data_IF_237150122669
#
_entry.id   IF_237150122669
#
_cell.length_a   1.000
_cell.length_b   1.000
_cell.length_c   1.000
_cell.angle_alpha   90.00
_cell.angle_beta   90.00
_cell.angle_gamma   90.00
#
_symmetry.space_group_name_H-M   'P 1'
#
loop_
_entity.id
_entity.type
_entity.pdbx_description
1 polymer ?
#
# COMPACT_ATOMS: atom_id res chain seq x y z
N UNK A 1 18.65 -14.83 -8.17
CA UNK A 1 17.37 -13.70 -8.22
C UNK A 1 17.57 -13.18 -9.53
N UNK A 2 18.20 -12.45 -10.23
CA UNK A 2 18.33 -11.86 -11.61
C UNK A 2 17.92 -12.77 -12.87
N UNK A 3 18.50 -13.66 -12.98
CA UNK A 3 18.13 -15.02 -13.68
C UNK A 3 16.75 -15.53 -13.80
N UNK A 4 16.13 -15.15 -12.20
CA UNK A 4 14.69 -15.91 -12.13
C UNK A 4 13.84 -14.96 -12.37
N UNK A 5 14.17 -13.46 -12.64
CA UNK A 5 13.35 -12.47 -12.91
C UNK A 5 13.72 -12.26 -14.34
N UNK A 6 14.57 -12.30 -14.92
CA UNK A 6 14.78 -11.80 -16.30
C UNK A 6 15.14 -10.29 -16.12
N UNK A 7 16.04 -10.02 -15.47
CA UNK A 7 16.72 -8.83 -14.83
C UNK A 7 17.88 -8.73 -15.92
N UNK A 8 18.42 -8.26 -16.87
CA UNK A 8 19.86 -7.65 -17.05
C UNK A 8 20.50 -7.11 -16.56
N UNK A 9 22.06 -6.88 -17.34
CA UNK A 9 22.93 -5.83 -16.48
C UNK A 9 22.89 -4.82 -16.15
N UNK A 10 22.04 -3.93 -17.26
CA UNK A 10 21.11 -2.77 -17.22
C UNK A 10 20.56 -2.14 -15.93
N UNK A 11 19.30 -3.16 -16.20
CA UNK A 11 18.66 -2.92 -14.65
C UNK A 11 19.15 -3.16 -13.26
N UNK A 12 20.38 -4.01 -13.36
CA UNK A 12 20.81 -4.05 -12.09
C UNK A 12 21.83 -2.89 -11.81
N UNK A 13 22.28 -2.27 -12.75
CA UNK A 13 23.37 -0.95 -13.10
C UNK A 13 22.48 0.39 -12.00
N UNK A 14 21.08 0.10 -13.30
CA UNK A 14 20.23 1.39 -13.07
C UNK A 14 19.90 1.48 -11.54
N UNK A 15 19.49 0.02 -10.63
CA UNK A 15 19.00 -0.25 -9.16
C UNK A 15 20.25 0.20 -8.45
N UNK A 16 21.80 0.05 -9.02
CA UNK A 16 22.82 0.59 -7.86
C UNK A 16 22.92 2.02 -7.98
N UNK A 17 22.85 2.49 -9.52
CA UNK A 17 22.63 4.07 -9.64
C UNK A 17 21.74 4.99 -8.75
N UNK A 18 20.39 4.51 -8.65
CA UNK A 18 19.20 4.94 -8.19
C UNK A 18 18.96 5.81 -9.45
N UNK A 19 17.82 7.09 -8.91
CA UNK A 19 17.89 8.45 -9.78
C UNK A 19 18.77 9.35 -9.32
N UNK A 20 19.14 9.90 -10.78
CA UNK A 20 20.33 10.79 -10.92
C UNK A 20 19.71 12.25 -11.07
N UNK A 21 20.32 13.02 -10.45
CA UNK A 21 19.73 14.46 -10.47
C UNK A 21 19.10 14.95 -11.43
N UNK A 22 20.00 15.02 -12.82
CA UNK A 22 19.44 15.62 -13.89
C UNK A 22 17.59 15.17 -14.48
N UNK A 23 17.50 13.76 -14.02
CA UNK A 23 16.00 13.11 -13.54
C UNK A 23 15.00 13.55 -12.71
N UNK A 24 15.16 13.74 -11.53
CA UNK A 24 15.68 14.51 -10.28
C UNK A 24 14.33 15.40 -10.54
N UNK A 25 15.30 16.89 -11.10
CA UNK A 25 15.19 18.33 -11.49
C UNK A 25 13.78 18.18 -12.78
N UNK A 26 13.52 17.06 -13.21
CA UNK A 26 12.01 16.48 -14.07
C UNK A 26 11.13 16.19 -13.02
N UNK A 27 11.21 15.51 -12.17
CA UNK A 27 10.09 15.19 -11.37
C UNK A 27 9.54 16.01 -9.90
N UNK A 28 10.48 17.04 -9.60
CA UNK A 28 9.86 17.94 -8.86
C UNK A 28 11.16 19.16 -8.84
N UNK A 29 10.33 20.20 -8.49
CA UNK A 29 11.32 21.66 -8.59
C UNK A 29 12.60 21.86 -7.51
N UNK A 30 13.16 22.50 -7.95
CA UNK A 30 14.30 22.90 -6.51
C UNK A 30 15.18 21.88 -5.95
N UNK A 31 15.44 20.59 -6.87
CA UNK A 31 16.08 19.43 -6.23
C UNK A 31 17.57 19.68 -5.86
N UNK A 32 18.13 19.76 -4.53
CA UNK A 32 19.26 19.80 -4.40
C UNK A 32 20.04 18.28 -3.96
N UNK A 33 19.27 17.47 -4.17
CA UNK A 33 19.65 16.30 -4.00
C UNK A 33 18.99 14.97 -3.87
N UNK A 34 18.75 13.32 -3.43
CA UNK A 34 18.07 12.15 -3.71
C UNK A 34 18.07 11.89 -1.98
N UNK A 35 16.77 11.86 -1.73
CA UNK A 35 16.85 10.89 -0.46
C UNK A 35 16.55 9.71 -0.58
N UNK A 36 17.52 8.76 -0.09
CA UNK A 36 17.81 7.26 -0.56
C UNK A 36 16.85 6.47 0.87
N UNK A 37 15.89 5.61 0.10
CA UNK A 37 15.34 4.71 0.92
C UNK A 37 15.74 3.26 0.60
N UNK A 38 15.89 2.66 1.84
CA UNK A 38 16.62 1.75 1.22
C UNK A 38 15.90 0.35 0.88
N UNK A 39 15.98 -0.58 -0.74
CA UNK A 39 15.47 -1.22 -1.82
C UNK A 39 15.27 -2.67 -1.18
N UNK A 40 14.49 -3.57 -0.54
CA UNK A 40 14.75 -5.12 -0.50
C UNK A 40 13.86 -5.48 -1.42
N UNK A 41 14.22 -6.83 -0.96
CA UNK A 41 13.00 -8.22 -1.97
C UNK A 41 12.20 -9.27 -0.82
N UNK A 42 11.01 -9.08 -0.90
CA UNK A 42 10.46 -10.09 0.15
C UNK A 42 9.80 -11.25 -0.57
N UNK A 43 10.26 -12.70 -0.23
CA UNK A 43 10.80 -13.94 -0.91
C UNK A 43 9.45 -14.73 -0.15
N UNK A 44 9.52 -16.18 -0.59
CA UNK A 44 8.20 -16.72 -0.25
C UNK A 44 6.80 -16.71 -0.74
N UNK A 45 6.57 -15.47 -1.20
CA UNK A 45 5.37 -15.62 -1.53
C UNK A 45 4.53 -16.43 -2.45
N UNK A 46 3.48 -16.87 -2.52
CA UNK A 46 2.74 -17.40 -3.29
C UNK A 46 1.33 -17.03 -4.15
N UNK A 47 1.34 -16.02 -4.71
CA UNK A 47 -0.15 -15.91 -5.18
C UNK A 47 -0.75 -16.19 -6.31
N UNK A 48 -2.42 -16.84 -6.10
CA UNK A 48 -3.14 -16.97 -7.18
C UNK A 48 -1.93 -18.38 -7.85
N UNK A 49 -1.22 -18.51 -6.96
CA UNK A 49 -0.69 -20.30 -7.49
C UNK A 49 0.28 -20.10 -8.16
N UNK A 50 1.11 -18.64 -8.04
CA UNK A 50 2.26 -18.11 -8.43
C UNK A 50 3.37 -17.92 -7.34
N UNK A 51 4.74 -18.17 -7.78
CA UNK A 51 5.76 -17.40 -7.08
C UNK A 51 6.00 -16.14 -6.94
N UNK A 52 6.17 -15.14 -6.66
CA UNK A 52 6.49 -13.57 -6.52
C UNK A 52 7.68 -13.62 -5.73
N UNK A 53 8.42 -12.65 -6.69
CA UNK A 53 9.33 -12.12 -5.83
C UNK A 53 8.52 -10.40 -5.83
N UNK A 54 8.95 -9.63 -4.39
CA UNK A 54 7.79 -8.39 -4.05
C UNK A 54 8.94 -7.66 -3.70
N UNK A 55 9.10 -6.68 -4.76
CA UNK A 55 10.43 -5.44 -3.98
C UNK A 55 9.01 -4.48 -3.33
N UNK A 56 10.30 -3.80 -2.16
CA UNK A 56 9.85 -2.74 -0.50
C UNK A 56 10.74 -1.89 -0.56
N UNK A 57 10.37 -0.64 -0.64
CA UNK A 57 11.31 0.04 -0.54
C UNK A 57 10.46 0.65 1.19
N UNK A 58 11.55 0.50 2.30
CA UNK A 58 11.08 0.84 3.67
C UNK A 58 12.11 1.25 4.52
N UNK A 59 12.31 2.21 5.60
CA UNK A 59 13.41 2.20 6.38
C UNK A 59 13.31 1.89 7.49
N UNK A 60 12.33 1.17 7.62
CA UNK A 60 11.32 0.65 8.92
C UNK A 60 12.49 -1.15 8.44
N UNK A 61 13.29 -1.01 9.98
CA UNK A 61 13.52 -2.82 10.19
C UNK A 61 12.88 -3.58 10.53
N UNK A 62 12.92 -4.64 10.10
CA UNK A 62 11.98 -6.22 9.78
C UNK A 62 10.50 -6.11 9.07
N UNK A 63 10.50 -4.93 8.82
CA UNK A 63 9.59 -4.78 7.47
C UNK A 63 9.43 -6.21 6.69
N UNK A 64 10.58 -6.29 5.45
CA UNK A 64 10.55 -7.30 4.39
C UNK A 64 10.76 -8.41 5.25
N UNK A 65 11.80 -9.08 6.39
CA UNK A 65 11.91 -10.06 6.79
C UNK A 65 10.55 -10.83 7.24
N UNK A 66 9.64 -9.83 7.93
CA UNK A 66 8.03 -10.44 8.80
C UNK A 66 7.58 -10.24 7.50
N UNK A 67 7.90 -9.60 6.42
CA UNK A 67 6.33 -10.19 5.03
C UNK A 67 7.14 -11.47 4.38
N UNK A 68 8.57 -11.83 4.61
CA UNK A 68 9.15 -13.21 4.07
C UNK A 68 8.52 -13.72 4.43
N UNK A 69 8.51 -14.33 5.97
CA UNK A 69 8.53 -15.11 7.05
C UNK A 69 6.77 -15.53 6.77
N UNK A 70 6.13 -14.45 7.08
CA UNK A 70 4.85 -14.84 6.79
C UNK A 70 4.28 -14.84 5.77
N UNK A 71 4.83 -15.11 4.34
CA UNK A 71 4.90 -15.87 3.54
C UNK A 71 5.21 -17.38 3.19
N UNK A 72 6.07 -17.71 4.20
CA UNK A 72 6.61 -18.96 4.01
C UNK A 72 5.51 -19.57 4.88
N UNK A 73 4.81 -18.96 5.86
CA UNK A 73 3.86 -19.71 6.86
C UNK A 73 2.49 -19.89 6.03
N UNK A 74 2.28 -18.89 5.26
CA UNK A 74 1.30 -18.67 4.16
C UNK A 74 1.28 -20.07 3.05
N UNK A 75 2.42 -20.90 2.91
CA UNK A 75 3.07 -21.73 1.81
C UNK A 75 1.75 -23.05 2.01
N UNK A 76 1.74 -23.26 3.02
CA UNK A 76 1.05 -24.43 3.81
C UNK A 76 -0.72 -24.77 3.24
N UNK A 77 -0.90 -23.32 3.55
CA UNK A 77 -2.26 -23.01 3.09
C UNK A 77 -2.70 -22.73 1.35
N UNK A 78 -1.83 -22.94 1.32
CA UNK A 78 -1.55 -22.45 -0.73
C UNK A 78 -1.37 -21.13 -1.14
N UNK A 79 -0.98 -20.46 -0.64
CA UNK A 79 -0.72 -19.07 -0.22
C UNK A 79 -1.58 -18.06 -0.20
N UNK A 80 -1.66 -16.62 -1.20
CA UNK A 80 -2.89 -15.87 -1.05
C UNK A 80 -3.51 -15.83 -2.31
N UNK A 81 -4.94 -15.85 -2.26
CA UNK A 81 -6.24 -15.43 -3.08
C UNK A 81 -6.61 -14.45 -3.46
N UNK A 82 -6.24 -13.70 -3.88
CA UNK A 82 -6.50 -12.75 -4.57
C UNK A 82 -7.59 -12.39 -5.68
N UNK A 83 -8.33 -10.83 -5.25
CA UNK A 83 -9.80 -10.75 -5.99
C UNK A 83 -9.50 -9.02 -6.14
N UNK A 84 -10.43 -8.84 -7.13
CA UNK A 84 -10.33 -6.81 -6.88
C UNK A 84 -12.19 -6.86 -7.80
N UNK A 85 -12.20 -5.57 -7.64
CA UNK A 85 -13.56 -4.61 -8.57
C UNK A 85 -13.29 -4.34 -9.35
N UNK A 86 -12.37 -3.73 -10.08
CA UNK A 86 -11.83 -3.37 -11.37
C UNK A 86 -11.12 -1.97 -10.94
N UNK A 87 -10.20 -1.67 -12.15
CA UNK A 87 -9.60 0.15 -11.94
C UNK A 87 -10.80 1.23 -11.79
N UNK A 88 -11.59 0.82 -11.29
CA UNK A 88 -12.98 2.08 -11.52
C UNK A 88 -12.85 3.66 -9.94
N UNK A 89 -12.20 4.58 -10.64
CA UNK A 89 -12.28 5.71 -10.04
C UNK A 89 -13.70 6.77 -9.74
N UNK A 90 -13.53 7.77 -8.97
CA UNK A 90 -14.65 8.42 -8.30
C UNK A 90 -13.82 10.16 -8.64
N UNK A 91 -14.60 10.61 -9.39
CA UNK A 91 -14.61 12.39 -9.19
C UNK A 91 -15.95 12.82 -8.62
N UNK A 92 -15.78 14.09 -7.94
CA UNK A 92 -16.79 15.17 -6.87
C UNK A 92 -16.97 16.02 -8.25
N UNK A 93 -17.71 16.73 -8.24
CA UNK A 93 -18.21 18.04 -9.02
C UNK A 93 -19.08 18.84 -8.39
N UNK A 94 -18.60 19.78 -7.62
CA UNK A 94 -19.60 20.52 -6.24
C UNK A 94 -19.97 21.95 -7.23
N UNK A 95 -21.83 21.74 -7.52
CA UNK A 95 -22.33 22.62 -7.65
C UNK A 95 -23.13 23.44 -6.12
N UNK A 96 -22.40 24.65 -6.17
CA UNK A 96 -23.84 25.99 -4.76
C UNK A 96 -24.30 26.62 -5.54
N UNK A 97 -25.12 27.41 -4.61
CA UNK A 97 -25.59 28.42 -4.80
C UNK A 97 -27.01 27.97 -5.70
N UNK A 98 -27.75 27.24 -5.71
CA UNK A 98 -28.37 26.05 -5.77
C UNK A 98 -29.93 26.51 -5.49
N UNK A 99 -31.04 27.26 -5.94
CA UNK A 99 -32.63 27.23 -5.19
C UNK A 99 -32.97 26.41 -5.01
N UNK A 100 -33.25 25.21 -5.98
CA UNK A 100 -33.80 24.23 -6.24
C UNK A 100 -32.52 23.00 -6.51
N UNK A 101 -32.01 22.61 -5.09
CA UNK A 101 -30.98 21.32 -5.01
C UNK A 101 -31.75 19.87 -5.64
N UNK A 102 -32.88 19.81 -5.57
CA UNK A 102 -33.21 18.61 -5.94
C UNK A 102 -33.98 18.47 -7.32
N UNK A 103 -34.22 19.24 -8.10
CA UNK A 103 -34.77 19.74 -9.06
C UNK A 103 -32.96 20.11 -10.08
N UNK A 104 -32.08 20.22 -9.59
CA UNK A 104 -31.39 20.72 -10.43
C UNK A 104 -30.50 19.00 -10.28
N UNK A 105 -30.45 18.54 -9.39
CA UNK A 105 -30.21 16.81 -9.32
C UNK A 105 -30.46 15.58 -10.53
N UNK A 106 -32.23 16.22 -10.20
CA UNK A 106 -32.95 15.21 -11.46
C UNK A 106 -32.73 16.14 -12.71
N UNK A 107 -32.22 17.51 -13.25
CA UNK A 107 -31.48 18.20 -14.48
C UNK A 107 -30.58 17.58 -14.64
N UNK A 108 -29.49 17.13 -13.68
CA UNK A 108 -28.11 16.49 -14.35
C UNK A 108 -28.54 14.96 -14.47
N UNK A 109 -29.22 14.38 -14.05
CA UNK A 109 -29.53 12.90 -13.91
C UNK A 109 -30.51 12.82 -15.70
N UNK A 110 -31.37 14.16 -15.69
CA UNK A 110 -31.50 13.73 -17.31
C UNK A 110 -30.94 13.93 -18.46
N UNK A 111 -29.71 14.04 -18.34
CA UNK A 111 -28.67 14.74 -18.90
C UNK A 111 -27.34 13.94 -18.93
N UNK A 112 -27.46 12.95 -17.88
CA UNK A 112 -26.70 11.71 -17.72
C UNK A 112 -25.77 11.53 -19.32
N UNK A 113 -26.86 11.19 -19.91
CA UNK A 113 -25.96 10.22 -21.53
C UNK A 113 -25.35 11.55 -22.25
N UNK A 114 -25.72 12.47 -22.00
CA UNK A 114 -25.12 13.86 -22.77
C UNK A 114 -23.97 13.91 -21.99
N UNK A 115 -23.35 14.23 -20.46
CA UNK A 115 -22.79 14.45 -20.39
C UNK A 115 -21.20 13.27 -20.23
N UNK A 116 -21.73 12.25 -19.99
CA UNK A 116 -20.82 10.51 -20.10
C UNK A 116 -20.24 10.96 -21.92
N UNK A 117 -21.09 11.04 -22.71
CA UNK A 117 -20.36 11.10 -23.87
C UNK A 117 -19.28 12.68 -24.05
N UNK A 118 -19.87 13.66 -23.57
CA UNK A 118 -18.57 14.91 -23.25
C UNK A 118 -17.43 13.69 -22.92
N UNK A 119 -17.34 13.32 -21.64
CA UNK A 119 -16.43 13.09 -20.83
C UNK A 119 -15.61 12.49 -21.55
N UNK A 120 -16.29 11.43 -22.24
CA UNK A 120 -15.39 10.34 -23.24
C UNK A 120 -14.71 10.30 -24.19
N UNK A 121 -15.56 11.46 -24.91
CA UNK A 121 -14.49 12.48 -26.18
C UNK A 121 -13.06 13.36 -25.42
N UNK A 122 -13.01 13.25 -24.34
CA UNK A 122 -11.77 13.94 -23.95
C UNK A 122 -10.40 13.09 -23.89
N UNK A 123 -10.98 11.55 -23.55
CA UNK A 123 -10.09 10.18 -23.93
C UNK A 123 -10.45 9.32 -24.91
N UNK A 124 -10.38 8.97 -26.10
CA UNK A 124 -10.87 8.22 -26.88
C UNK A 124 -9.96 7.31 -27.21
N UNK A 125 -8.58 7.39 -26.49
CA UNK A 125 -8.11 5.97 -26.08
C UNK A 125 -8.19 4.92 -25.08
N UNK A 126 -8.39 5.67 -23.79
CA UNK A 126 -9.20 5.00 -22.73
C UNK A 126 -10.39 4.47 -23.35
N UNK A 127 -11.27 4.46 -23.58
CA UNK A 127 -12.63 4.36 -24.41
C UNK A 127 -12.72 2.91 -25.46
N UNK A 128 -11.02 3.28 -25.82
CA UNK A 128 -10.94 2.08 -27.09
C UNK A 128 -10.65 0.86 -26.40
N UNK A 129 -9.76 1.35 -25.11
CA UNK A 129 -9.04 0.36 -24.24
C UNK A 129 -10.48 -0.24 -23.08
N UNK A 130 -11.74 0.30 -23.92
CA UNK A 130 -12.73 -0.46 -22.86
C UNK A 130 -12.73 0.49 -21.78
N UNK A 131 -11.96 1.53 -21.26
CA UNK A 131 -12.14 2.66 -19.91
C UNK A 131 -13.47 3.36 -20.27
N UNK A 132 -13.04 4.45 -19.39
CA UNK A 132 -13.57 5.71 -19.84
C UNK A 132 -14.99 5.68 -18.73
N UNK A 133 -15.91 6.80 -18.74
CA UNK A 133 -17.08 6.73 -17.96
C UNK A 133 -17.48 5.55 -18.15
N UNK A 134 -18.27 5.09 -17.13
CA UNK A 134 -19.32 3.97 -16.66
C UNK A 134 -20.54 4.57 -15.95
N UNK A 135 -20.67 5.63 -15.12
CA UNK A 135 -21.92 5.87 -14.65
C UNK A 135 -21.66 7.44 -14.13
N UNK A 136 -22.70 8.08 -14.00
CA UNK A 136 -23.08 9.48 -13.11
C UNK A 136 -24.07 9.14 -11.87
N UNK A 137 -23.32 9.49 -10.44
CA UNK A 137 -24.17 9.59 -9.38
C UNK A 137 -24.64 11.24 -9.02
N UNK A 138 -25.55 11.47 -8.66
CA UNK A 138 -25.87 12.72 -7.97
C UNK A 138 -26.39 13.00 -6.42
N UNK A 139 -25.68 13.51 -5.83
CA UNK A 139 -26.21 13.56 -4.54
C UNK A 139 -26.66 15.16 -4.12
N UNK A 140 -27.68 15.29 -3.14
CA UNK A 140 -27.63 16.60 -2.28
C UNK A 140 -27.28 16.26 -0.96
N UNK A 141 -26.20 17.25 -0.83
CA UNK A 141 -26.05 17.34 0.55
C UNK A 141 -26.25 18.42 1.44
N UNK A 142 -26.77 18.38 2.34
CA UNK A 142 -26.77 19.72 3.42
C UNK A 142 -24.91 20.11 4.11
N UNK A 143 -25.52 21.42 3.94
CA UNK A 143 -24.19 22.01 4.82
C UNK A 143 -24.42 23.05 5.59
N UNK A 144 -23.84 23.67 6.30
CA UNK A 144 -24.12 25.22 7.29
C UNK A 144 -24.26 26.46 6.55
N UNK A 145 -23.73 26.26 4.84
CA UNK A 145 -23.55 27.10 3.92
C UNK A 145 -24.77 26.46 3.01
N UNK A 146 -25.33 26.03 3.28
CA UNK A 146 -26.56 25.57 2.53
C UNK A 146 -26.64 24.40 1.57
N UNK A 147 -27.74 23.81 0.39
CA UNK A 147 -27.32 22.75 0.33
C UNK A 147 -26.53 22.95 -0.92
N UNK A 148 -25.69 21.58 -1.03
CA UNK A 148 -24.69 21.66 -2.31
C UNK A 148 -25.39 20.21 -3.33
N UNK A 149 -25.12 20.49 -4.99
CA UNK A 149 -25.49 19.42 -5.55
C UNK A 149 -24.17 18.96 -6.11
N UNK A 150 -23.71 17.45 -5.49
CA UNK A 150 -22.71 16.73 -6.15
C UNK A 150 -22.98 15.67 -6.46
N UNK A 151 -22.13 16.03 -8.22
CA UNK A 151 -22.01 14.91 -9.12
C UNK A 151 -21.03 14.19 -8.95
N UNK A 152 -21.32 12.83 -8.93
CA UNK A 152 -20.13 11.51 -8.99
C UNK A 152 -19.83 11.43 -10.46
N UNK A 153 -18.42 11.71 -10.80
CA UNK A 153 -18.14 10.93 -12.24
C UNK A 153 -17.06 9.72 -11.97
N UNK A 154 -17.92 8.71 -12.11
CA UNK A 154 -17.44 6.96 -12.43
C UNK A 154 -16.75 6.89 -13.95
N UNK A 155 -15.48 6.61 -13.34
CA UNK A 155 -14.49 6.14 -14.46
C UNK A 155 -13.79 4.69 -13.94
N UNK A 156 -13.88 3.97 -15.51
CA UNK A 156 -12.87 3.30 -15.51
C UNK A 156 -11.23 3.26 -16.04
N UNK A 157 -10.69 3.52 -15.16
CA UNK A 157 -9.26 3.90 -15.56
C UNK A 157 -8.44 3.39 -15.87
N UNK A 158 -8.31 1.88 -16.14
CA UNK A 158 -7.97 0.79 -16.67
C UNK A 158 -6.32 0.68 -16.03
N UNK A 159 -5.00 0.72 -16.68
CA UNK A 159 -3.84 0.45 -15.99
C UNK A 159 -3.40 1.95 -15.69
N UNK A 160 -4.19 2.99 -15.87
CA UNK A 160 -3.85 4.34 -14.92
C UNK A 160 -4.29 4.44 -13.59
N UNK A 161 -3.49 5.30 -12.86
CA UNK A 161 -3.77 5.46 -11.29
C UNK A 161 -5.59 6.30 -11.76
N UNK A 162 -5.67 7.15 -12.79
CA UNK A 162 -6.95 7.77 -12.95
C UNK A 162 -6.75 9.32 -12.61
N UNK A 163 -5.75 9.72 -11.92
CA UNK A 163 -6.19 11.06 -11.32
C UNK A 163 -6.31 11.90 -12.40
N UNK A 164 -5.37 12.13 -13.43
CA UNK A 164 -5.28 13.06 -14.69
C UNK A 164 -6.05 12.99 -15.26
N UNK A 165 -6.55 11.97 -16.27
CA UNK A 165 -7.77 11.61 -16.61
C UNK A 165 -9.12 12.05 -16.16
N UNK A 166 -9.42 11.58 -15.25
CA UNK A 166 -10.75 11.75 -14.15
C UNK A 166 -10.66 13.21 -13.80
N UNK A 167 -9.23 14.22 -13.33
CA UNK A 167 -9.89 15.68 -13.17
C UNK A 167 -9.70 16.37 -14.69
N UNK A 168 -9.54 15.61 -15.64
CA UNK A 168 -9.77 16.66 -17.14
C UNK A 168 -11.33 16.37 -17.46
N UNK A 169 -11.65 14.85 -17.40
CA UNK A 169 -12.95 14.71 -17.93
C UNK A 169 -13.73 15.74 -16.91
N UNK A 170 -13.69 15.67 -15.00
CA UNK A 170 -13.91 16.41 -14.29
C UNK A 170 -14.44 18.05 -14.27
N UNK A 171 -13.34 18.28 -14.94
CA UNK A 171 -12.83 19.80 -15.06
C UNK A 171 -13.61 20.21 -16.61
N UNK A 172 -13.87 19.22 -17.63
CA UNK A 172 -14.67 19.82 -18.52
C UNK A 172 -16.19 19.84 -18.14
N UNK A 173 -16.92 18.72 -17.51
CA UNK A 173 -18.28 18.65 -17.45
C UNK A 173 -18.42 20.20 -16.55
N UNK A 174 -17.68 20.57 -15.83
CA UNK A 174 -18.01 21.57 -15.03
C UNK A 174 -18.48 22.79 -15.48
N UNK A 175 -18.54 23.60 -16.53
CA UNK A 175 -19.56 24.44 -16.80
C UNK A 175 -20.77 24.15 -17.79
N UNK A 176 -20.97 23.13 -18.43
CA UNK A 176 -21.91 22.16 -18.80
C UNK A 176 -23.09 21.71 -17.34
N UNK A 177 -22.37 21.41 -16.23
CA UNK A 177 -22.93 21.26 -15.05
C UNK A 177 -23.63 22.52 -14.62
N UNK A 178 -22.98 23.72 -14.26
CA UNK A 178 -23.60 25.16 -14.11
C UNK A 178 -24.59 25.40 -15.17
N UNK A 179 -24.64 25.23 -16.54
CA UNK A 179 -25.66 25.50 -17.29
C UNK A 179 -27.02 24.76 -16.81
N UNK A 180 -26.53 23.14 -16.56
CA UNK A 180 -28.11 22.70 -16.62
C UNK A 180 -28.43 23.18 -15.24
N UNK A 181 -27.47 23.63 -13.90
CA UNK A 181 -28.35 23.86 -12.65
C UNK A 181 -28.45 25.22 -12.61
N UNK A 182 -27.96 26.37 -13.12
CA UNK A 182 -27.83 27.71 -12.79
C UNK A 182 -27.00 28.31 -11.54
N UNK A 183 -26.52 26.84 -10.86
CA UNK A 183 -25.62 27.34 -10.21
C UNK A 183 -23.76 27.33 -10.24
N UNK A 184 -23.07 27.49 -9.56
CA UNK A 184 -21.76 27.65 -9.53
C UNK A 184 -21.14 26.43 -8.81
N UNK A 185 -20.13 26.16 -9.82
CA UNK A 185 -18.68 25.19 -9.81
C UNK A 185 -17.64 25.47 -9.16
N UNK A 186 -17.31 25.17 -7.93
CA UNK A 186 -15.93 25.46 -7.15
C UNK A 186 -14.82 24.66 -7.44
N UNK A 187 -15.83 23.41 -7.11
CA UNK A 187 -14.68 21.93 -6.69
C UNK A 187 -15.04 20.75 -7.55
N UNK A 188 -13.92 20.55 -8.45
CA UNK A 188 -13.88 19.09 -9.61
C UNK A 188 -12.77 18.64 -9.39
N UNK A 189 -12.68 17.38 -8.59
CA UNK A 189 -11.35 16.49 -8.29
C UNK A 189 -11.71 15.26 -7.88
N UNK A 190 -10.76 14.33 -8.49
CA UNK A 190 -10.98 13.06 -7.97
C UNK A 190 -10.89 12.96 -6.33
N UNK A 191 -11.44 11.66 -6.31
CA UNK A 191 -11.45 11.69 -4.44
C UNK A 191 -10.84 10.21 -4.09
N UNK A 192 -9.85 10.38 -3.35
CA UNK A 192 -8.93 9.47 -2.77
C UNK A 192 -9.49 8.04 -2.34
N UNK A 193 -10.57 8.21 -1.61
CA UNK A 193 -11.51 7.22 -1.34
C UNK A 193 -11.90 6.30 -2.13
N UNK A 194 -11.00 5.76 -2.97
CA UNK A 194 -11.46 4.84 -4.22
C UNK A 194 -12.14 3.27 -3.65
N UNK A 195 -13.55 3.45 -3.23
CA UNK A 195 -14.46 2.82 -2.41
C UNK A 195 -14.63 1.59 -4.01
N UNK A 196 -14.65 1.66 -4.85
CA UNK A 196 -14.63 1.20 -6.38
C UNK A 196 -14.08 0.28 -7.10
N UNK A 197 -12.58 0.97 -6.54
CA UNK A 197 -11.27 0.23 -6.55
C UNK A 197 -10.44 -0.78 -5.78
N UNK A 198 -11.42 -1.72 -4.79
CA UNK A 198 -10.87 -2.46 -3.66
C UNK A 198 -10.16 -3.93 -4.35
N UNK A 199 -9.11 -4.02 -3.40
CA UNK A 199 -8.40 -5.03 -3.85
C UNK A 199 -8.38 -5.93 -2.82
N UNK A 200 -8.73 -7.08 -2.49
CA UNK A 200 -9.08 -8.53 -2.03
C UNK A 200 -7.63 -9.07 -1.75
N UNK A 201 -7.26 -10.22 -0.39
CA UNK A 201 -6.48 -11.50 -0.61
C UNK A 201 -6.93 -11.92 0.85
N UNK A 202 -7.15 -13.27 0.87
CA UNK A 202 -7.25 -14.61 1.65
C UNK A 202 -5.96 -15.07 1.88
N UNK A 203 -5.93 -15.46 2.40
CA UNK A 203 -4.96 -16.92 2.83
C UNK A 203 -5.41 -17.76 4.15
N UNK A 204 -4.77 -19.15 4.00
CA UNK A 204 -5.29 -20.26 5.12
C UNK A 204 -3.17 -20.39 5.98
N UNK A 205 -3.89 -20.67 6.70
CA UNK A 205 -2.20 -20.33 8.06
C UNK A 205 -2.38 -21.56 8.60
N UNK A 206 -1.90 -22.45 8.54
CA UNK A 206 -1.72 -24.13 9.32
C UNK A 206 -1.45 -23.72 10.31
N UNK A 207 -2.19 -24.08 11.86
CA UNK A 207 -2.23 -24.11 12.98
C UNK A 207 -1.10 -24.47 13.85
N UNK A 208 -0.54 -25.65 12.63
CA UNK A 208 0.88 -26.45 12.97
C UNK A 208 2.30 -25.69 12.24
N UNK A 209 2.21 -24.61 11.77
CA UNK A 209 3.23 -23.73 11.00
C UNK A 209 2.74 -22.64 11.63
N UNK A 210 2.02 -22.18 12.01
CA UNK A 210 2.51 -20.93 12.73
C UNK A 210 2.59 -20.59 14.48
N UNK A 211 2.62 -21.84 15.50
CA UNK A 211 2.55 -21.78 16.53
C UNK A 211 1.74 -22.79 17.18
N UNK A 212 0.74 -23.31 16.61
CA UNK A 212 -0.38 -24.43 17.42
C UNK A 212 -1.77 -23.49 17.60
N UNK A 213 -2.22 -24.25 18.02
CA UNK A 213 -4.08 -23.67 17.91
C UNK A 213 -3.82 -22.61 19.00
N UNK A 214 -3.37 -22.34 20.26
CA UNK A 214 -3.19 -21.25 21.19
C UNK A 214 -2.91 -20.02 20.41
N UNK A 215 -1.99 -20.28 19.23
CA UNK A 215 -1.31 -18.79 18.35
C UNK A 215 -2.37 -18.09 17.69
N UNK A 216 -3.78 -19.32 16.98
CA UNK A 216 -4.14 -18.94 16.37
C UNK A 216 -5.25 -18.39 17.04
N UNK A 217 -5.71 -18.74 18.13
CA UNK A 217 -6.57 -18.00 19.14
C UNK A 217 -6.00 -16.81 19.88
N UNK A 218 -5.32 -16.57 20.20
CA UNK A 218 -4.42 -15.45 19.88
C UNK A 218 -4.52 -14.59 18.99
N UNK A 219 -4.26 -14.69 17.93
CA UNK A 219 -4.25 -13.82 16.67
C UNK A 219 -5.63 -13.14 16.74
N UNK A 220 -6.79 -14.39 16.73
CA UNK A 220 -8.42 -13.83 16.44
C UNK A 220 -8.52 -12.67 17.59
N UNK A 221 -8.23 -13.28 18.42
CA UNK A 221 -8.36 -12.02 19.52
C UNK A 221 -7.94 -10.81 19.54
N UNK A 222 -6.60 -10.87 19.55
CA UNK A 222 -5.81 -9.44 18.87
C UNK A 222 -6.19 -8.67 17.94
N UNK A 223 -6.73 -9.48 16.80
CA UNK A 223 -7.26 -8.94 15.72
C UNK A 223 -8.73 -8.31 16.29
N UNK A 224 -9.50 -9.01 16.66
CA UNK A 224 -11.23 -8.63 17.12
C UNK A 224 -10.94 -7.45 18.24
N UNK A 225 -9.88 -7.07 19.13
CA UNK A 225 -9.74 -5.85 19.36
C UNK A 225 -9.82 -4.27 18.38
N UNK A 226 -8.85 -4.68 16.78
CA UNK A 226 -8.45 -3.80 16.32
C UNK A 226 -10.16 -4.06 15.89
N UNK A 227 -11.43 -4.47 15.96
CA UNK A 227 -12.09 -4.20 15.46
C UNK A 227 -13.30 -3.58 16.04
N UNK A 228 -12.94 -3.48 17.35
CA UNK A 228 -13.70 -3.16 18.34
C UNK A 228 -13.17 -1.44 18.90
N UNK A 229 -11.98 -1.41 18.81
CA UNK A 229 -11.46 -0.24 19.43
C UNK A 229 -10.71 0.61 18.50
N UNK A 230 -10.79 1.62 18.29
CA UNK A 230 -10.09 2.72 17.22
C UNK A 230 -9.01 3.15 17.43
N UNK A 231 -8.46 2.78 19.30
CA UNK A 231 -6.75 2.94 19.28
C UNK A 231 -5.91 1.72 18.79
N UNK A 232 -6.67 0.76 19.12
CA UNK A 232 -5.78 -0.52 18.22
C UNK A 232 -5.56 -0.58 16.93
N UNK A 233 -7.16 -0.21 16.37
CA UNK A 233 -6.99 -0.30 15.03
C UNK A 233 -6.47 0.48 14.10
N UNK A 234 -6.41 2.46 14.87
CA UNK A 234 -4.89 2.76 14.40
C UNK A 234 -3.42 1.99 14.00
N UNK A 235 -3.29 1.63 15.16
CA UNK A 235 -1.51 0.71 15.13
C UNK A 235 -1.93 -0.48 14.09
N UNK A 236 -2.84 -1.25 14.45
CA UNK A 236 -3.42 -2.62 13.26
C UNK A 236 -3.19 -2.29 11.87
N UNK A 237 -3.74 -1.52 11.50
CA UNK A 237 -3.84 -0.63 10.25
C UNK A 237 -2.61 0.03 9.20
N UNK A 238 -1.98 0.56 10.47
CA UNK A 238 -0.57 1.06 10.31
C UNK A 238 0.36 -0.04 9.85
N UNK A 239 -0.10 -0.99 10.33
CA UNK A 239 0.97 -2.58 10.28
C UNK A 239 0.54 -2.98 8.81
N UNK A 240 -0.34 -2.83 8.20
CA UNK A 240 -0.65 -3.28 7.27
C UNK A 240 0.03 -2.50 6.31
N UNK A 241 -0.32 -1.14 6.77
CA UNK A 241 0.73 -0.25 5.44
C UNK A 241 1.34 -0.14 5.18
N UNK A 242 2.23 -0.59 6.27
CA UNK A 242 3.96 -1.06 6.29
C UNK A 242 4.34 -1.76 5.26
N UNK A 243 3.31 -2.69 4.72
CA UNK A 243 4.00 -4.17 3.24
C UNK A 243 3.19 -3.26 2.17
N UNK A 244 1.72 -2.11 2.65
CA UNK A 244 1.33 -1.70 1.45
C UNK A 244 2.01 -1.06 1.09
N UNK A 245 2.44 0.42 1.69
CA UNK A 245 3.23 1.28 1.21
C UNK A 245 4.65 1.08 0.76
N UNK A 246 5.32 0.15 1.18
CA UNK A 246 6.41 -0.29 1.16
C UNK A 246 6.77 -1.12 -0.53
N UNK A 247 5.56 -1.20 -1.12
CA UNK A 247 5.55 -1.78 -2.36
C UNK A 247 5.01 -0.60 -3.44
N UNK A 248 4.05 0.05 -3.00
CA UNK A 248 3.68 1.07 -3.44
C UNK A 248 4.59 2.47 -3.84
N UNK A 249 5.58 2.86 -2.66
CA UNK A 249 6.76 3.19 -3.30
C UNK A 249 7.99 2.90 -3.72
N UNK A 250 7.90 1.24 -3.79
CA UNK A 250 8.67 0.81 -4.84
C UNK A 250 8.54 0.99 -6.58
N UNK A 251 7.55 0.62 -6.37
CA UNK A 251 6.74 0.52 -7.77
C UNK A 251 6.48 2.11 -8.35
N UNK A 252 6.93 3.18 -7.42
CA UNK A 252 7.12 4.76 -8.06
C UNK A 252 5.61 4.99 -7.76
N UNK A 253 4.40 4.71 -7.51
CA UNK A 253 2.83 4.99 -6.84
C UNK A 253 2.65 6.10 -5.76
N UNK A 254 2.03 6.58 -6.16
CA UNK A 254 1.58 7.61 -5.14
C UNK A 254 1.00 7.07 -3.50
N UNK A 255 1.97 7.28 -2.41
CA UNK A 255 1.58 6.56 -1.68
C UNK A 255 0.61 7.12 -0.70
N UNK A 256 0.55 8.36 -0.67
CA UNK A 256 -0.08 9.21 -0.02
C UNK A 256 -1.41 8.84 -0.25
N UNK A 257 -1.93 9.07 -1.83
CA UNK A 257 -3.54 8.56 -2.04
C UNK A 257 -4.00 7.14 -1.82
N UNK A 258 -3.12 6.05 -2.15
CA UNK A 258 -3.38 5.04 -0.94
C UNK A 258 -3.61 4.86 0.22
N UNK A 259 -2.54 5.52 1.71
CA UNK A 259 -2.75 5.82 2.76
C UNK A 259 -4.29 6.29 2.88
N UNK A 260 -4.65 7.24 2.32
CA UNK A 260 -5.63 8.69 2.09
C UNK A 260 -7.29 7.42 1.86
N UNK A 261 -6.84 6.86 0.87
CA UNK A 261 -7.86 5.76 0.65
C UNK A 261 -8.41 4.93 1.75
N UNK A 262 -6.83 3.79 1.89
CA UNK A 262 -7.18 2.91 2.72
C UNK A 262 -7.56 3.08 4.26
N UNK A 263 -7.78 4.46 5.02
CA UNK A 263 -8.06 4.85 6.23
C UNK A 263 -9.12 5.32 6.25
N UNK A 264 -9.67 6.50 5.32
CA UNK A 264 -11.28 6.57 4.55
C UNK A 264 -12.06 5.46 4.50
N UNK A 265 -11.49 4.44 4.06
CA UNK A 265 -12.30 3.13 3.76
C UNK A 265 -12.70 2.31 5.38
N UNK A 266 -11.50 2.79 6.35
CA UNK A 266 -11.60 2.08 7.26
C UNK A 266 -12.68 2.40 7.82
N UNK A 267 -12.76 3.78 7.92
CA UNK A 267 -13.74 4.44 8.75
C UNK A 267 -15.16 4.50 8.01
N UNK A 268 -15.34 3.89 7.22
CA UNK A 268 -16.89 4.26 6.36
C UNK A 268 -17.73 4.19 7.02
N UNK A 269 -18.10 2.56 7.83
CA UNK A 269 -19.33 2.67 8.95
C UNK A 269 -19.78 2.92 10.32
N UNK A 270 -18.74 4.56 10.09
CA UNK A 270 -18.67 5.87 10.93
C UNK A 270 -17.52 5.63 12.49
N UNK A 271 -17.08 4.55 12.29
CA UNK A 271 -15.97 4.28 12.72
C UNK A 271 -14.37 3.72 12.48
N UNK A 272 -13.67 3.91 12.71
CA UNK A 272 -12.60 3.37 12.10
C UNK A 272 -11.78 2.13 12.64
N UNK A 273 -12.03 1.40 12.10
CA UNK A 273 -12.04 -0.40 12.24
C UNK A 273 -10.88 -0.93 11.62
N UNK A 274 -10.30 -2.27 12.07
CA UNK A 274 -9.44 -2.91 10.89
C UNK A 274 -9.64 -3.31 9.41
N UNK A 275 -8.78 -2.83 8.60
CA UNK A 275 -9.14 -3.37 7.15
C UNK A 275 -8.69 -5.14 6.96
N UNK A 276 -8.88 -6.08 7.66
CA UNK A 276 -8.35 -7.44 8.13
C UNK A 276 -9.91 -8.20 8.97
N UNK A 277 -9.79 -9.02 8.73
CA UNK A 277 -10.52 -10.22 9.72
C UNK A 277 -9.97 -11.46 9.96
N UNK A 278 -9.76 -12.05 10.92
CA UNK A 278 -9.12 -13.41 11.29
C UNK A 278 -10.26 -14.42 11.82
N UNK A 279 -10.73 -15.83 10.83
CA UNK A 279 -11.40 -16.51 11.44
C UNK A 279 -10.80 -17.65 12.05
N UNK A 280 -11.59 -18.83 12.09
CA UNK A 280 -10.84 -20.14 12.57
C UNK A 280 -11.55 -21.18 11.55
N UNK A 281 -11.02 -21.80 10.51
CA UNK A 281 -11.82 -22.63 9.76
C UNK A 281 -11.87 -24.45 10.75
N UNK A 282 -12.71 -24.90 9.97
CA UNK A 282 -13.64 -26.02 10.70
C UNK A 282 -12.19 -27.07 10.73
N UNK A 283 -11.06 -27.11 10.41
CA UNK A 283 -10.04 -28.24 10.30
C UNK A 283 -8.98 -27.34 11.29
N UNK A 284 -9.68 -25.76 11.94
CA UNK A 284 -8.60 -25.65 13.31
C UNK A 284 -7.67 -24.85 12.78
N UNK A 285 -7.56 -24.15 11.83
CA UNK A 285 -6.48 -23.24 11.03
C UNK A 285 -6.92 -21.86 10.95
N UNK A 286 -5.73 -21.29 11.09
CA UNK A 286 -6.09 -19.20 10.91
C UNK A 286 -6.66 -18.92 9.14
N UNK A 287 -7.70 -18.94 9.24
CA UNK A 287 -8.10 -17.77 7.96
C UNK A 287 -7.86 -16.19 8.33
N UNK A 288 -7.34 -15.57 7.29
CA UNK A 288 -6.99 -14.09 7.42
C UNK A 288 -7.37 -13.39 5.92
N UNK A 289 -8.66 -12.44 6.33
CA UNK A 289 -8.87 -11.91 4.98
C UNK A 289 -8.41 -10.01 5.38
N UNK A 290 -8.25 -9.57 3.42
CA UNK A 290 -8.35 -7.90 3.88
C UNK A 290 -9.20 -7.48 2.61
N UNK A 291 -9.59 -6.53 2.86
CA UNK A 291 -10.12 -5.62 1.96
C UNK A 291 -10.02 -3.95 2.10
N UNK A 292 -9.32 -3.56 1.08
CA UNK A 292 -8.85 -1.66 0.55
C UNK A 292 -8.88 -1.36 -0.15
N UNK A 293 -8.86 -0.04 -0.67
CA UNK A 293 -8.47 0.83 -2.12
C UNK A 293 -7.52 0.10 -2.21
N UNK A 294 -7.15 0.35 -3.10
CA UNK A 294 -5.40 0.13 -4.00
C UNK A 294 -5.93 0.89 -5.45
N UNK A 295 -5.62 2.69 -5.04
CA UNK A 295 -5.60 3.37 -6.52
C UNK A 295 -4.29 3.52 -6.91
N UNK A 296 -3.68 2.27 -7.72
CA UNK A 296 -2.16 2.42 -8.38
C UNK A 296 -2.18 2.28 -10.04
N UNK A 297 -0.97 2.42 -10.45
CA UNK A 297 -1.58 2.54 -11.94
C UNK A 297 0.31 1.88 -12.49
N UNK A 298 0.40 1.53 -13.60
CA UNK A 298 1.53 1.08 -14.43
C UNK A 298 1.70 2.23 -15.23
N UNK A 299 0.93 2.98 -15.69
CA UNK A 299 0.54 3.95 -17.24
C UNK A 299 0.74 5.43 -16.89
N UNK A 300 1.64 5.77 -16.59
CA UNK A 300 2.42 7.36 -16.40
C UNK A 300 2.95 7.81 -15.00
N UNK A 301 2.97 9.11 -14.40
CA UNK A 301 3.30 9.51 -13.36
C UNK A 301 4.95 8.91 -12.99
N UNK A 302 5.73 8.75 -12.03
CA UNK A 302 6.89 8.35 -11.55
C UNK A 302 7.16 6.67 -11.89
N UNK A 303 6.19 5.91 -11.70
CA UNK A 303 6.21 4.29 -12.62
C UNK A 303 6.98 4.22 -13.76
N UNK A 304 6.81 5.39 -14.59
CA UNK A 304 7.45 4.95 -16.15
C UNK A 304 8.57 6.10 -15.99
N UNK A 305 9.00 6.58 -15.10
CA UNK A 305 10.32 8.15 -14.96
C UNK A 305 11.32 7.14 -14.48
N UNK A 306 10.98 7.15 -12.83
CA UNK A 306 11.65 6.49 -11.80
C UNK A 306 12.42 5.38 -12.31
N UNK A 307 14.03 5.40 -13.09
CA UNK A 307 14.43 3.88 -13.47
C UNK A 307 14.33 2.68 -11.99
N UNK A 308 14.67 3.02 -11.20
CA UNK A 308 14.05 1.78 -9.91
C UNK A 308 12.94 1.26 -10.10
N UNK A 309 12.13 1.90 -9.95
CA UNK A 309 10.32 1.36 -9.90
C UNK A 309 9.68 1.10 -11.61
N UNK A 310 10.61 0.80 -12.51
CA UNK A 310 10.65 0.35 -13.86
C UNK A 310 10.90 -1.47 -13.45
N UNK A 311 12.20 -1.58 -12.72
CA UNK A 311 12.86 -2.78 -12.32
C UNK A 311 11.97 -3.27 -11.39
N UNK A 312 11.52 -2.57 -10.69
CA UNK A 312 10.64 -2.88 -9.24
C UNK A 312 9.67 -4.08 -9.99
N UNK A 313 8.60 -3.11 -10.89
CA UNK A 313 7.66 -3.51 -11.22
C UNK A 313 8.01 -4.73 -12.47
N UNK A 314 9.23 -4.89 -13.14
CA UNK A 314 9.55 -5.54 -13.69
C UNK A 314 9.93 -7.24 -13.01
N UNK A 315 10.54 -6.84 -12.05
CA UNK A 315 10.54 -7.81 -10.48
C UNK A 315 9.45 -8.53 -10.51
N UNK A 316 8.20 -7.81 -10.25
CA UNK A 316 7.38 -7.99 -9.45
C UNK A 316 6.13 -8.85 -10.29
N UNK A 317 6.78 -8.93 -11.74
CA UNK A 317 5.84 -9.43 -12.56
C UNK A 317 4.12 -9.01 -13.20
N UNK A 318 4.14 -8.21 -12.69
CA UNK A 318 3.11 -7.65 -12.95
C UNK A 318 2.11 -7.29 -14.16
N UNK A 319 1.43 -7.80 -14.61
CA UNK A 319 0.23 -7.60 -16.23
C UNK A 319 -0.54 -6.13 -16.45
N UNK A 320 -1.00 -5.78 -15.22
CA UNK A 320 -1.94 -4.93 -15.12
C UNK A 320 -1.74 -4.10 -14.19
N UNK A 321 -2.65 -3.05 -14.05
CA UNK A 321 -2.50 -2.33 -12.66
C UNK A 321 -3.44 -3.14 -11.42
N UNK A 322 -4.36 -3.78 -12.07
CA UNK A 322 -5.18 -4.42 -11.40
C UNK A 322 -4.63 -5.85 -10.23
N UNK A 323 -3.26 -6.13 -11.11
CA UNK A 323 -2.73 -7.39 -10.76
C UNK A 323 -1.77 -6.66 -9.72
N UNK A 324 -1.28 -5.49 -9.61
CA UNK A 324 -0.56 -5.04 -9.17
C UNK A 324 -1.32 -4.59 -7.35
N UNK A 325 -2.38 -4.13 -7.49
CA UNK A 325 -3.24 -4.23 -6.64
C UNK A 325 -3.75 -5.29 -5.71
N UNK A 326 -3.89 -6.49 -6.46
CA UNK A 326 -4.07 -7.34 -5.84
C UNK A 326 -2.52 -7.97 -4.98
N UNK A 327 -1.74 -8.26 -5.92
CA UNK A 327 -0.41 -8.61 -4.89
C UNK A 327 -0.11 -7.66 -3.46
N UNK A 328 -0.60 -6.16 -3.79
CA UNK A 328 -0.40 -5.06 -2.86
C UNK A 328 -1.26 -5.98 -1.34
N UNK A 329 -2.71 -5.89 -2.31
CA UNK A 329 -3.45 -6.38 -0.53
C UNK A 329 -2.98 -8.10 0.02
N UNK A 330 -2.10 -8.82 -0.37
CA UNK A 330 -1.58 -9.68 -0.38
C UNK A 330 -0.63 -9.65 0.80
N UNK A 331 0.40 -8.54 0.19
CA UNK A 331 1.81 -7.89 0.57
C UNK A 331 0.90 -7.47 2.33
N UNK A 332 -0.29 -6.78 2.29
CA UNK A 332 -0.76 -6.05 3.90
C UNK A 332 -1.34 -6.72 4.34
N UNK A 333 -2.42 -8.03 4.00
CA UNK A 333 -2.14 -9.20 4.58
C UNK A 333 -1.26 -9.95 5.47
N UNK A 334 -0.30 -10.34 4.72
CA UNK A 334 0.69 -10.83 5.13
C UNK A 334 1.32 -10.17 6.02
N UNK A 335 1.29 -8.72 6.36
CA UNK A 335 2.58 -7.91 6.95
C UNK A 335 1.30 -8.24 8.17
N UNK A 336 0.43 -7.88 7.97
CA UNK A 336 -0.50 -7.79 9.14
C UNK A 336 -0.52 -9.14 10.00
N UNK A 337 -0.64 -9.83 9.30
CA UNK A 337 -0.41 -11.47 9.82
C UNK A 337 0.99 -11.88 10.57
N UNK A 338 1.71 -11.06 10.56
CA UNK A 338 3.00 -11.43 10.71
C UNK A 338 3.24 -10.42 11.85
N UNK A 339 2.53 -9.51 11.99
CA UNK A 339 2.70 -8.74 13.32
C UNK A 339 2.25 -8.96 14.13
N UNK A 340 0.49 -9.52 14.36
CA UNK A 340 -0.44 -10.32 15.26
C UNK A 340 0.42 -11.94 15.26
N UNK A 341 0.90 -12.65 14.37
CA UNK A 341 1.60 -13.43 15.19
C UNK A 341 2.56 -13.52 16.68
N UNK A 342 3.46 -12.09 16.24
CA UNK A 342 4.44 -11.96 17.02
C UNK A 342 4.11 -11.32 18.13
N UNK A 343 2.90 -10.87 18.31
CA UNK A 343 2.40 -10.11 19.42
C UNK A 343 1.43 -11.30 20.06
N UNK A 344 0.61 -12.54 19.77
CA UNK A 344 0.08 -13.31 20.14
C UNK A 344 1.33 -14.22 20.58
N UNK A 345 2.35 -14.59 20.28
CA UNK A 345 3.04 -15.55 20.78
C UNK A 345 4.26 -15.07 21.79
N UNK A 346 5.88 -13.99 20.92
CA UNK A 346 6.97 -14.15 21.36
C UNK A 346 7.03 -12.80 21.94
N UNK A 347 5.75 -11.75 21.78
CA UNK A 347 6.12 -10.06 22.18
C UNK A 347 6.68 -9.50 21.10
N UNK A 348 6.47 -8.61 20.58
CA UNK A 348 6.98 -7.95 19.13
C UNK A 348 8.18 -7.12 19.61
N UNK A 349 8.39 -6.71 20.80
CA UNK A 349 10.05 -6.37 21.40
C UNK A 349 11.18 -7.55 21.16
N UNK A 350 10.81 -8.85 21.27
CA UNK A 350 11.86 -10.00 21.14
C UNK A 350 12.56 -9.93 19.72
N UNK A 351 11.57 -9.77 18.52
CA UNK A 351 11.58 -10.06 17.04
C UNK A 351 12.61 -8.26 16.99
N UNK A 352 12.40 -7.57 17.12
CA UNK A 352 12.63 -6.60 16.91
C UNK A 352 14.26 -6.11 17.81
N UNK A 353 14.31 -6.36 18.93
CA UNK A 353 15.76 -6.34 19.72
C UNK A 353 17.13 -7.09 18.74
N UNK A 354 16.42 -8.15 18.09
CA UNK A 354 17.92 -8.56 17.47
C UNK A 354 18.36 -7.84 16.01
N UNK A 355 17.36 -6.93 15.41
CA UNK A 355 17.71 -5.96 14.46
C UNK A 355 17.85 -4.98 15.00
N UNK A 356 17.32 -4.51 16.32
CA UNK A 356 17.66 -3.26 16.73
C UNK A 356 18.96 -3.14 17.50
N UNK A 357 19.86 -4.13 18.03
CA UNK A 357 20.95 -4.27 18.45
C UNK A 357 21.79 -4.14 17.50
N UNK A 358 21.77 -4.67 16.09
CA UNK A 358 22.80 -4.59 14.82
C UNK A 358 22.85 -3.10 14.35
N UNK A 359 21.86 -2.31 14.37
CA UNK A 359 21.70 -0.63 14.17
C UNK A 359 22.87 0.17 15.41
N UNK A 360 22.35 -0.73 16.81
CA UNK A 360 23.01 0.04 17.92
C UNK A 360 24.90 -0.08 17.48
N UNK A 361 24.95 -1.62 17.32
CA UNK A 361 26.46 -2.23 16.93
C UNK A 361 27.17 -1.28 15.78
N UNK A 362 26.34 -0.84 14.65
CA UNK A 362 26.81 0.07 13.85
C UNK A 362 26.83 1.21 14.21
N UNK A 363 25.95 2.23 14.98
CA UNK A 363 25.69 3.21 15.67
C UNK A 363 27.26 3.38 16.64
N UNK A 364 27.63 2.10 17.34
CA UNK A 364 28.73 2.26 18.21
C UNK A 364 30.15 2.36 17.43
N UNK A 365 30.04 1.91 16.04
CA UNK A 365 30.93 2.34 15.17
C UNK A 365 31.50 0.50 14.95
N UNK A 366 30.95 -0.56 15.41
CA UNK A 366 31.08 -1.80 14.94
C UNK A 366 31.26 -2.23 13.12
N UNK A 367 32.23 -3.08 12.96
CA UNK A 367 32.39 -3.26 11.68
C UNK A 367 32.48 -4.36 10.90
N UNK A 368 32.04 -5.03 9.79
CA UNK A 368 31.92 -6.33 9.38
C UNK A 368 31.44 -7.60 10.40
N UNK A 369 32.07 -8.78 10.48
CA UNK A 369 31.73 -9.22 11.41
C UNK A 369 31.76 -9.31 13.03
N UNK A 370 32.29 -8.24 13.11
CA UNK A 370 31.41 -7.68 14.82
C UNK A 370 30.35 -7.11 15.00
N UNK A 371 29.74 -6.87 13.79
CA UNK A 371 28.46 -6.11 14.07
C UNK A 371 27.45 -7.51 14.81
N UNK A 372 27.66 -8.66 14.04
CA UNK A 372 26.99 -9.97 14.54
C UNK A 372 27.31 -10.21 15.73
N UNK A 373 28.17 -10.33 15.79
CA UNK A 373 29.09 -10.64 17.26
C UNK A 373 28.52 -9.31 18.58
N UNK A 374 28.63 -8.41 18.70
CA UNK A 374 28.20 -7.13 19.45
C UNK A 374 26.52 -7.37 19.48
N UNK A 375 26.48 -7.42 18.55
CA UNK A 375 24.66 -7.48 18.26
C UNK A 375 23.81 -8.59 19.40
N UNK A 376 24.33 -10.25 18.93
CA UNK A 376 24.24 -10.92 19.58
C UNK A 376 24.28 -10.77 21.07
N UNK A 377 25.58 -10.84 21.59
CA UNK A 377 25.78 -10.88 23.30
C UNK A 377 25.12 -9.11 23.62
N UNK A 378 24.62 -8.48 23.32
CA UNK A 378 23.50 -7.07 23.68
C UNK A 378 22.38 -7.82 23.69
N UNK A 379 22.31 -8.83 22.60
CA UNK A 379 20.87 -9.45 22.73
C UNK A 379 20.77 -10.61 23.97
N UNK A 380 21.71 -11.03 24.23
CA UNK A 380 21.69 -12.40 25.48
C UNK A 380 21.95 -11.48 26.74
N UNK A 381 22.45 -10.23 26.84
CA UNK A 381 22.55 -9.22 28.14
C UNK A 381 21.32 -8.86 28.25
N UNK A 382 20.36 -8.66 27.29
CA UNK A 382 19.35 -7.98 27.68
C UNK A 382 19.38 -6.31 27.41
N UNK A 383 20.51 -5.71 27.15
CA UNK A 383 21.23 -4.28 27.30
C UNK A 383 21.38 -3.74 25.89
N UNK A 384 20.60 -3.67 25.11
CA UNK A 384 21.10 -2.65 23.81
C UNK A 384 20.53 -1.62 23.95
N UNK A 385 22.38 -0.87 24.26
CA UNK A 385 22.53 0.49 24.11
C UNK A 385 23.90 1.04 23.36
N UNK A 386 24.01 1.87 22.78
CA UNK A 386 25.08 2.19 22.67
C UNK A 386 26.53 2.20 23.23
N UNK A 387 26.31 2.60 24.31
CA UNK A 387 27.22 2.74 25.23
C UNK A 387 28.13 1.20 25.67
N UNK A 388 26.70 0.05 25.67
CA UNK A 388 27.23 -1.52 26.24
C UNK A 388 27.98 -2.30 24.81
N UNK A 389 27.14 -1.33 22.96
CA UNK A 389 27.79 -2.09 22.14
C UNK A 389 29.44 -1.39 22.18
N UNK A 390 29.72 -0.33 22.58
CA UNK A 390 31.03 0.32 22.55
C UNK A 390 32.33 -0.58 23.74
N UNK A 391 31.48 -0.93 24.77
CA UNK A 391 31.98 -1.44 25.65
C UNK A 391 32.63 -2.86 25.04
N UNK A 392 31.50 -3.60 24.26
CA UNK A 392 31.66 -4.36 23.96
C UNK A 392 32.72 -4.85 22.44
N UNK A 393 32.72 -4.06 21.53
CA UNK A 393 33.68 -3.89 20.79
C UNK A 393 35.22 -3.86 21.00
N UNK A 394 35.42 -2.96 22.35
CA UNK A 394 36.61 -2.75 22.79
C UNK A 394 37.05 -3.99 23.46
N UNK A 395 35.99 -5.22 24.08
CA UNK A 395 36.20 -6.27 24.82
C UNK A 395 36.70 -7.44 23.63
N UNK A 396 36.25 -7.09 22.13
CA UNK A 396 36.71 -8.36 21.38
C UNK A 396 37.75 -7.51 20.25
N UNK A 397 37.65 -6.78 20.56
CA UNK A 397 39.00 -5.76 19.24
C UNK A 397 40.31 -6.34 20.34
N UNK A 398 40.57 -6.11 22.01
CA UNK A 398 41.57 -6.72 22.93
C UNK A 398 41.52 -8.09 22.38
N UNK A 399 41.03 -9.17 22.79
CA UNK A 399 41.02 -10.35 22.64
C UNK A 399 41.33 -10.72 21.29
N UNK A 400 41.07 -10.22 20.41
CA UNK A 400 41.51 -10.12 19.07
C UNK A 400 43.42 -10.09 19.14
N UNK A 401 43.52 -9.39 19.65
CA UNK A 401 45.17 -9.11 19.86
C UNK A 401 45.98 -10.09 20.83
N UNK A 402 45.00 -10.61 21.81
CA UNK A 402 46.20 -11.67 22.83
C UNK A 402 45.98 -12.68 21.78
N UNK A 403 45.52 -13.09 20.72
CA UNK A 403 45.54 -14.20 19.72
C UNK A 403 46.47 -14.42 18.88
N UNK A 404 47.42 -13.62 18.61
CA UNK A 404 48.13 -13.44 17.72
C UNK A 404 49.86 -13.74 17.66
#
# INVERSE_FOLDING_TARGET
MAEQVAIGSEEISQVERGLVLDQAEKMVENVIGMFQVPLGIATNFVIDGQEVLIPMATEEPSVIAAASNGARMARGGGGFFTSSTGPVMRAQIQATGIDDPFAARQAILLHKDELMAMANELDPMLVKYGGGVKDIEVYVIDSRLGPMVVTHLIVDCRDAMGANAVNTMAEALAPRIEQITGGRVYLRIISNLADLRLARAKAVFRAEDIGGPEVVDGIILAAELAVVDSYRAATHNKGIMNGVTAVVLATGNDTRAVEAGAHSFASRTGRYMSLTRYERNRDGDLVGTIELPVAVGLVGGATRVHPVAKTAVKILAVKSADDLSRKIAAVGLCQNFAALRALASEGIQRGHMSLHARNVAVQAGAKCDLIELVAARMAAERRINVDRAAELIRELEDRGQEGV
#
